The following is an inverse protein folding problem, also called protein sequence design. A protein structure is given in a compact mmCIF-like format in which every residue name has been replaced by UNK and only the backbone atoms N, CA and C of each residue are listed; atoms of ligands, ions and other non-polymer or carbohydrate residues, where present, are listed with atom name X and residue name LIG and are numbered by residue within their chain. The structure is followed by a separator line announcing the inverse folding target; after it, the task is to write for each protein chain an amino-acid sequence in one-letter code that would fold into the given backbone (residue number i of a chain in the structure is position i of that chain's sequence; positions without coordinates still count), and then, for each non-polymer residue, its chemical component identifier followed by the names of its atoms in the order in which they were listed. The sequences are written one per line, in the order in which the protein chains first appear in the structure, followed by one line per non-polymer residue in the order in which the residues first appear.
data_IF_538739835767
#
_entry.id   IF_538739835767
#
_cell.length_a   1.000
_cell.length_b   1.000
_cell.length_c   1.000
_cell.angle_alpha   90.00
_cell.angle_beta   90.00
_cell.angle_gamma   90.00
#
_symmetry.space_group_name_H-M   'P 1'
#
loop_
_entity.id
_entity.type
_entity.pdbx_description
1 polymer ?
#
# COMPACT_ATOMS: atom_id res chain seq x y z
N UNK A 1 52.72 -50.05 2.09
CA UNK A 1 53.37 -48.93 1.71
C UNK A 1 52.10 -47.78 2.61
N UNK A 2 52.92 -47.09 3.55
CA UNK A 2 52.28 -45.95 4.58
C UNK A 2 52.94 -44.66 4.04
N UNK A 3 51.98 -43.66 3.63
CA UNK A 3 52.24 -42.86 3.87
C UNK A 3 51.89 -41.34 4.96
N UNK A 4 52.78 -41.00 5.51
CA UNK A 4 52.96 -40.21 6.53
C UNK A 4 52.46 -39.03 6.14
N UNK A 5 51.65 -38.01 6.58
CA UNK A 5 51.32 -36.81 6.18
C UNK A 5 52.14 -35.86 7.58
N UNK A 6 52.61 -34.87 7.24
CA UNK A 6 53.56 -34.30 8.60
C UNK A 6 52.26 -32.98 8.20
N UNK A 7 51.88 -32.61 9.61
CA UNK A 7 51.06 -30.95 10.12
C UNK A 7 52.36 -30.13 9.91
N UNK A 8 52.95 -29.09 9.18
CA UNK A 8 53.65 -28.07 9.32
C UNK A 8 52.46 -27.04 10.17
N UNK A 9 52.83 -26.81 11.16
CA UNK A 9 52.14 -26.04 12.79
C UNK A 9 52.97 -24.65 11.80
N UNK A 10 51.92 -23.72 11.22
CA UNK A 10 52.18 -22.30 11.16
C UNK A 10 51.99 -21.03 12.23
N UNK A 11 53.15 -20.35 12.54
CA UNK A 11 53.13 -19.64 13.99
C UNK A 11 52.13 -18.36 13.83
N UNK A 12 51.77 -18.19 14.59
CA UNK A 12 50.75 -17.36 15.19
C UNK A 12 51.30 -15.68 14.96
N UNK A 13 51.20 -14.67 14.21
CA UNK A 13 51.12 -13.48 13.73
C UNK A 13 51.10 -13.27 12.23
N UNK A 14 50.14 -13.44 12.22
CA UNK A 14 48.98 -12.36 10.97
C UNK A 14 47.86 -12.35 11.08
N UNK A 15 47.56 -10.84 11.93
CA UNK A 15 46.35 -10.14 12.11
C UNK A 15 46.28 -8.94 11.20
N UNK A 16 45.58 -8.76 10.51
CA UNK A 16 45.32 -7.57 9.87
C UNK A 16 45.14 -6.38 10.60
N UNK A 17 45.84 -5.25 10.91
CA UNK A 17 45.88 -4.05 11.68
C UNK A 17 44.92 -3.14 11.26
N UNK A 18 43.93 -3.73 10.98
CA UNK A 18 42.65 -2.42 10.45
C UNK A 18 41.34 -2.26 11.58
N UNK A 19 41.98 -2.90 12.85
CA UNK A 19 40.95 -2.16 13.85
C UNK A 19 41.09 -1.38 14.86
N UNK A 20 41.79 -0.34 14.47
CA UNK A 20 42.06 0.71 15.57
C UNK A 20 41.74 2.33 15.17
N UNK A 21 41.52 2.33 13.88
CA UNK A 21 41.40 3.68 13.39
C UNK A 21 40.14 4.00 12.75
N UNK A 22 38.77 4.32 13.47
CA UNK A 22 37.86 5.45 13.38
C UNK A 22 36.47 4.42 14.02
N UNK A 23 36.74 4.69 15.35
CA UNK A 23 35.79 4.31 16.34
C UNK A 23 35.37 5.83 16.27
N UNK A 24 34.31 6.78 15.50
CA UNK A 24 33.63 8.14 15.86
C UNK A 24 32.40 7.84 16.97
N UNK A 25 32.44 8.56 17.59
CA UNK A 25 31.15 8.59 18.90
C UNK A 25 29.88 8.14 18.46
N UNK A 26 28.77 7.30 17.98
CA UNK A 26 27.57 7.49 17.93
C UNK A 26 27.24 8.66 19.13
N UNK A 27 26.73 10.04 18.70
CA UNK A 27 25.72 10.42 18.62
C UNK A 27 24.76 11.22 17.78
N UNK A 28 23.87 10.90 18.62
CA UNK A 28 22.23 11.48 18.94
C UNK A 28 22.09 12.21 16.96
N UNK A 29 21.10 11.23 16.32
CA UNK A 29 20.66 11.74 15.23
C UNK A 29 19.35 10.61 15.19
N UNK A 30 18.59 11.11 16.03
CA UNK A 30 16.90 11.05 15.68
C UNK A 30 15.76 12.25 15.57
N UNK A 31 16.61 13.42 15.26
CA UNK A 31 16.39 14.48 14.57
C UNK A 31 16.43 15.05 13.49
N UNK A 32 17.11 14.12 12.38
CA UNK A 32 18.22 14.86 11.29
C UNK A 32 17.13 14.03 10.14
N UNK A 33 16.17 12.99 10.23
CA UNK A 33 14.76 12.07 9.53
C UNK A 33 13.56 13.00 8.73
N UNK A 34 13.71 14.35 9.40
CA UNK A 34 12.61 14.68 9.42
C UNK A 34 12.53 16.44 8.39
N UNK A 35 13.68 16.56 8.25
CA UNK A 35 13.87 17.95 7.60
C UNK A 35 14.77 18.07 6.01
N UNK A 36 14.66 16.91 5.16
CA UNK A 36 14.43 16.90 4.03
C UNK A 36 13.56 16.38 3.47
N UNK A 37 12.43 16.13 3.54
CA UNK A 37 11.07 15.68 2.66
C UNK A 37 11.28 16.76 1.47
N UNK A 38 10.46 16.65 0.42
CA UNK A 38 10.54 17.87 -0.63
C UNK A 38 9.04 18.18 -0.13
N UNK A 39 8.70 19.24 -0.68
CA UNK A 39 7.27 19.35 -0.21
C UNK A 39 6.09 18.78 -1.18
N UNK A 40 5.70 17.60 -0.85
CA UNK A 40 4.61 16.86 -1.56
C UNK A 40 3.78 17.85 -2.36
N UNK A 41 3.65 17.33 -3.70
CA UNK A 41 2.78 18.69 -4.64
C UNK A 41 1.37 18.20 -4.67
N UNK A 42 0.49 19.85 -4.49
CA UNK A 42 -0.86 19.38 -3.54
C UNK A 42 -1.66 19.26 -4.85
N UNK A 43 -2.43 18.46 -4.71
CA UNK A 43 -3.99 17.91 -5.51
C UNK A 43 -4.04 17.12 -6.86
N UNK A 44 -4.20 15.77 -5.81
CA UNK A 44 -5.16 14.99 -6.34
C UNK A 44 -6.74 15.08 -6.14
N UNK A 45 -7.83 15.88 -6.45
CA UNK A 45 -9.01 15.83 -5.76
C UNK A 45 -9.39 14.27 -6.23
N UNK A 46 -10.00 13.63 -4.93
CA UNK A 46 -10.88 12.36 -4.44
C UNK A 46 -12.50 12.59 -5.48
N UNK A 47 -12.32 11.08 -6.08
CA UNK A 47 -14.13 11.30 -6.72
C UNK A 47 -14.38 10.49 -5.77
N UNK A 48 -15.90 10.66 -5.14
CA UNK A 48 -16.69 9.63 -4.72
C UNK A 48 -17.10 8.15 -5.61
N UNK A 49 -17.29 7.64 -4.73
CA UNK A 49 -17.27 5.85 -5.39
C UNK A 49 -19.12 5.47 -4.44
N UNK A 50 -19.85 5.06 -5.55
CA UNK A 50 -21.39 4.17 -4.84
C UNK A 50 -20.72 3.25 -4.81
N UNK A 51 -21.92 2.26 -4.58
CA UNK A 51 -22.39 0.85 -5.22
C UNK A 51 -24.25 1.23 -4.60
N UNK A 52 -24.93 0.59 -5.76
CA UNK A 52 -26.49 0.64 -5.14
C UNK A 52 -26.93 -0.78 -5.36
N UNK A 53 -27.26 -2.01 -4.86
CA UNK A 53 -27.81 -2.53 -4.45
C UNK A 53 -26.97 -4.02 -5.39
N UNK A 54 -25.57 -3.71 -5.54
CA UNK A 54 -24.67 -4.45 -6.25
C UNK A 54 -24.17 -6.20 -5.70
N UNK A 55 -24.91 -6.75 -6.47
CA UNK A 55 -24.89 -8.12 -6.63
C UNK A 55 -23.62 -8.79 -7.60
N UNK A 56 -23.19 -9.77 -7.26
CA UNK A 56 -21.95 -10.32 -8.54
C UNK A 56 -22.03 -12.37 -7.81
N UNK A 57 -22.68 -13.06 -9.00
CA UNK A 57 -22.42 -14.58 -9.10
C UNK A 57 -21.38 -14.36 -10.54
N UNK A 58 -21.31 -16.15 -9.92
CA UNK A 58 -20.59 -16.82 -11.21
C UNK A 58 -21.12 -17.73 -11.00
N UNK A 59 -21.66 -18.22 -11.94
CA UNK A 59 -22.86 -19.30 -12.47
C UNK A 59 -23.43 -19.50 -10.67
N UNK A 60 -23.92 -20.74 -10.28
CA UNK A 60 -24.63 -20.52 -9.12
C UNK A 60 -24.13 -19.80 -8.34
N UNK A 61 -23.18 -19.36 -7.91
CA UNK A 61 -22.27 -18.83 -6.95
C UNK A 61 -22.42 -17.64 -6.79
N UNK A 62 -23.49 -17.36 -5.74
CA UNK A 62 -23.13 -15.53 -5.63
C UNK A 62 -22.41 -15.24 -4.39
N UNK A 63 -21.57 -14.03 -5.39
CA UNK A 63 -20.80 -13.96 -3.81
C UNK A 63 -20.54 -12.32 -3.88
N UNK A 64 -21.41 -11.23 -3.96
CA UNK A 64 -22.25 -10.23 -3.59
C UNK A 64 -23.23 -10.11 -3.86
N UNK A 65 -24.24 -10.09 -2.46
CA UNK A 65 -25.23 -9.83 -2.12
C UNK A 65 -26.26 -8.53 -1.94
N UNK A 66 -26.15 -7.60 -2.85
CA UNK A 66 -26.43 -6.57 -2.34
C UNK A 66 -26.11 -5.40 -1.68
N UNK A 67 -24.98 -4.98 -2.34
CA UNK A 67 -23.96 -4.19 -1.67
C UNK A 67 -24.68 -2.83 -1.74
N UNK A 68 -24.94 -2.05 -0.79
CA UNK A 68 -25.14 -0.72 -0.39
C UNK A 68 -23.63 -0.04 -0.25
N UNK A 69 -23.27 0.27 -0.68
CA UNK A 69 -21.77 1.76 -0.25
C UNK A 69 -21.67 2.72 -1.08
N UNK A 70 -21.09 4.05 0.00
CA UNK A 70 -21.20 5.30 -0.11
C UNK A 70 -20.22 5.55 0.10
N UNK A 71 -19.16 5.93 -0.69
CA UNK A 71 -17.27 6.67 -0.64
C UNK A 71 -17.19 7.72 -0.69
N UNK A 72 -17.42 8.85 0.41
CA UNK A 72 -17.26 10.56 -0.24
C UNK A 72 -15.91 10.52 -0.82
N UNK A 73 -15.55 11.44 -1.75
CA UNK A 73 -14.65 11.79 -2.47
C UNK A 73 -13.39 12.37 -1.23
N UNK A 74 -12.22 11.94 -1.50
CA UNK A 74 -11.09 12.09 -0.35
C UNK A 74 -11.29 11.34 0.91
N UNK A 75 -11.93 10.48 1.21
CA UNK A 75 -12.05 9.71 2.15
C UNK A 75 -11.05 8.22 2.22
N UNK A 76 -10.67 7.76 2.97
CA UNK A 76 -9.98 6.89 3.57
C UNK A 76 -11.42 5.53 4.16
N UNK A 77 -11.28 4.46 2.95
CA UNK A 77 -11.73 3.11 3.50
C UNK A 77 -11.10 2.51 3.32
N UNK A 78 -11.32 1.23 4.88
CA UNK A 78 -10.63 0.00 4.83
C UNK A 78 -12.12 -0.94 4.60
N UNK A 79 -11.92 -2.32 3.89
CA UNK A 79 -12.65 -3.17 3.78
C UNK A 79 -12.01 -4.66 4.59
N UNK A 80 -12.33 -4.87 5.58
CA UNK A 80 -12.14 -6.36 5.88
C UNK A 80 -13.01 -7.55 6.11
N UNK A 81 -12.15 -7.93 5.98
CA UNK A 81 -13.03 -9.97 6.13
C UNK A 81 -12.22 -11.52 5.97
N UNK A 82 -12.89 -12.49 6.28
CA UNK A 82 -12.03 -13.36 5.67
C UNK A 82 -11.50 -13.36 4.16
N UNK A 83 -10.53 -14.24 4.05
CA UNK A 83 -10.01 -14.80 2.49
C UNK A 83 -11.45 -15.52 2.37
N UNK A 84 -12.03 -15.30 0.58
CA UNK A 84 -13.28 -15.74 -0.37
C UNK A 84 -14.41 -14.75 0.44
N UNK A 85 -14.46 -13.83 1.02
CA UNK A 85 -15.62 -13.05 1.37
C UNK A 85 -16.15 -12.44 0.48
N UNK A 86 -15.68 -12.27 -0.77
CA UNK A 86 -15.95 -11.03 -1.66
C UNK A 86 -15.09 -9.71 -2.19
N UNK A 87 -14.21 -9.47 -1.51
CA UNK A 87 -13.31 -8.21 -1.14
C UNK A 87 -12.86 -7.97 -2.77
N UNK A 88 -12.19 -8.99 -3.30
CA UNK A 88 -11.45 -8.84 -4.39
C UNK A 88 -12.22 -8.58 -5.02
N UNK A 89 -13.81 -9.49 -5.44
CA UNK A 89 -14.80 -8.96 -6.17
C UNK A 89 -15.35 -7.56 -6.39
N UNK A 90 -15.58 -7.15 -4.72
CA UNK A 90 -15.77 -5.57 -4.92
C UNK A 90 -14.61 -4.81 -5.58
N UNK A 91 -13.77 -5.37 -4.96
CA UNK A 91 -12.97 -4.03 -5.96
C UNK A 91 -12.74 -4.65 -7.31
N UNK A 92 -12.59 -5.31 -8.07
CA UNK A 92 -12.74 -5.82 -9.49
C UNK A 92 -13.85 -5.59 -10.32
N UNK A 93 -14.89 -4.86 -9.71
CA UNK A 93 -16.23 -3.85 -9.63
C UNK A 93 -15.77 -2.39 -10.10
N UNK A 94 -15.39 -1.79 -8.97
CA UNK A 94 -14.53 -1.00 -8.32
C UNK A 94 -14.02 -0.09 -9.58
N UNK A 95 -12.78 -1.03 -10.06
CA UNK A 95 -11.98 -1.11 -11.08
C UNK A 95 -12.48 -0.89 -12.38
N UNK A 96 -13.49 -1.82 -12.88
CA UNK A 96 -14.49 -2.17 -14.29
C UNK A 96 -13.75 -3.18 -14.90
N UNK A 97 -12.77 -4.13 -14.16
CA UNK A 97 -12.22 -5.16 -14.62
C UNK A 97 -13.28 -6.34 -14.84
N UNK A 98 -14.53 -6.25 -13.97
CA UNK A 98 -15.67 -7.31 -13.98
C UNK A 98 -17.01 -6.57 -14.10
N UNK A 99 -17.99 -6.76 -14.68
CA UNK A 99 -19.61 -6.08 -14.14
C UNK A 99 -20.47 -7.00 -12.97
N UNK A 100 -21.18 -6.20 -12.55
CA UNK A 100 -21.88 -6.67 -11.65
C UNK A 100 -23.33 -7.57 -12.56
N UNK A 101 -24.08 -8.58 -11.48
CA UNK A 101 -24.86 -9.12 -12.04
C UNK A 101 -26.01 -8.32 -11.79
N UNK A 102 -26.20 -7.00 -10.62
CA UNK A 102 -27.15 -6.43 -10.73
C UNK A 102 -26.94 -5.40 -10.51
N UNK A 103 -27.88 -4.04 -9.90
CA UNK A 103 -27.07 -2.81 -9.23
C UNK A 103 -26.02 -2.11 -10.01
N UNK A 104 -25.54 -1.24 -9.01
CA UNK A 104 -24.60 -0.21 -9.93
C UNK A 104 -23.36 0.01 -9.60
N UNK A 105 -22.14 0.21 -9.84
CA UNK A 105 -21.15 0.97 -9.17
C UNK A 105 -20.85 2.09 -10.04
N UNK A 106 -21.03 3.47 -9.51
CA UNK A 106 -20.82 4.48 -9.79
C UNK A 106 -19.65 5.31 -9.85
N UNK A 107 -18.76 6.18 -9.71
CA UNK A 107 -17.52 6.64 -9.67
C UNK A 107 -17.92 8.21 -10.17
N UNK A 108 -17.75 8.89 -9.29
CA UNK A 108 -18.18 10.55 -9.45
C UNK A 108 -19.65 10.46 -10.41
N UNK A 109 -20.13 10.08 -9.54
CA UNK A 109 -21.90 9.52 -10.02
C UNK A 109 -21.94 9.43 -11.42
N UNK A 110 -20.82 8.97 -11.93
CA UNK A 110 -20.83 8.04 -13.28
C UNK A 110 -20.83 6.73 -13.30
N UNK A 111 -21.79 5.81 -14.03
CA UNK A 111 -21.85 4.21 -14.20
C UNK A 111 -20.46 3.88 -14.82
N UNK A 112 -19.65 2.66 -13.55
CA UNK A 112 -18.96 2.19 -14.39
C UNK A 112 -19.07 1.10 -15.41
N UNK A 113 -19.09 1.23 -16.62
CA UNK A 113 -18.61 0.41 -18.13
C UNK A 113 -17.66 -0.08 -18.40
N UNK A 114 -16.81 -0.23 -17.52
CA UNK A 114 -15.15 -0.94 -18.09
C UNK A 114 -14.23 -0.11 -17.30
N UNK A 115 -12.89 -0.38 -18.08
CA UNK A 115 -11.47 0.22 -17.05
C UNK A 115 -11.70 1.39 -16.78
N UNK A 116 -11.61 1.94 -15.38
CA UNK A 116 -11.65 3.25 -14.85
C UNK A 116 -10.34 4.32 -15.20
N UNK A 117 -10.15 5.20 -15.89
CA UNK A 117 -8.46 5.76 -16.45
C UNK A 117 -8.39 6.72 -14.59
N UNK A 118 -9.59 6.77 -13.57
CA UNK A 118 -8.84 7.42 -12.79
C UNK A 118 -9.01 6.74 -11.79
N UNK A 119 -9.04 5.47 -11.37
CA UNK A 119 -8.68 4.15 -10.69
C UNK A 119 -7.56 3.56 -10.51
N UNK A 120 -6.76 3.35 -9.51
CA UNK A 120 -5.66 2.73 -9.68
C UNK A 120 -5.08 1.48 -8.58
N UNK A 121 -4.48 0.71 -9.09
CA UNK A 121 -4.71 -0.75 -8.08
C UNK A 121 -3.24 -0.70 -8.18
N UNK A 122 -3.13 -1.19 -6.68
CA UNK A 122 -2.03 -1.25 -6.44
C UNK A 122 -1.75 -2.53 -5.34
N UNK A 123 -1.21 -3.73 -5.55
CA UNK A 123 -1.60 -5.63 -5.33
C UNK A 123 -0.60 -5.29 -4.26
N UNK A 124 -0.38 -6.24 -3.75
CA UNK A 124 0.23 -7.18 -2.42
C UNK A 124 1.48 -7.26 -3.08
N UNK A 125 1.61 -7.90 -4.30
CA UNK A 125 2.93 -7.79 -5.11
C UNK A 125 3.03 -6.66 -5.71
N UNK A 126 4.44 -6.12 -5.91
CA UNK A 126 4.49 -4.48 -6.45
C UNK A 126 4.46 -4.73 -7.90
N UNK A 127 4.49 -6.09 -8.68
CA UNK A 127 4.53 -6.61 -9.50
C UNK A 127 5.34 -5.60 -11.10
N UNK A 128 6.37 -5.37 -10.79
CA UNK A 128 7.28 -4.28 -11.24
C UNK A 128 7.71 -5.06 -12.27
N UNK A 129 7.98 -4.34 -13.84
CA UNK A 129 8.78 -4.77 -14.51
C UNK A 129 9.85 -5.47 -14.42
N UNK A 130 10.22 -6.37 -14.41
CA UNK A 130 11.78 -6.74 -14.29
C UNK A 130 13.17 -6.44 -15.39
N UNK A 131 12.52 -6.48 -16.29
CA UNK A 131 13.24 -5.35 -17.86
C UNK A 131 13.21 -3.80 -17.62
N UNK A 132 12.62 -2.80 -16.81
CA UNK A 132 12.52 -1.89 -16.62
C UNK A 132 13.30 -1.27 -15.38
N UNK A 133 13.96 -0.55 -15.36
CA UNK A 133 14.43 0.41 -14.11
C UNK A 133 13.37 0.90 -12.99
N UNK A 134 13.44 1.26 -12.20
CA UNK A 134 13.02 2.16 -11.29
C UNK A 134 11.96 2.96 -11.75
N UNK A 135 12.52 4.47 -12.27
CA UNK A 135 11.95 5.22 -13.15
C UNK A 135 11.18 4.60 -14.37
N UNK A 136 11.33 3.57 -15.22
CA UNK A 136 10.88 3.09 -15.86
C UNK A 136 9.51 2.42 -15.93
N UNK A 137 9.53 1.90 -14.32
CA UNK A 137 8.47 1.06 -14.06
C UNK A 137 7.72 2.51 -13.47
N UNK A 138 8.03 3.52 -12.94
CA UNK A 138 7.01 4.38 -12.67
C UNK A 138 6.12 4.86 -13.71
N UNK A 139 6.99 5.61 -14.78
CA UNK A 139 6.75 6.36 -16.11
C UNK A 139 6.21 5.52 -16.67
N UNK A 140 5.49 3.89 -16.62
CA UNK A 140 5.01 3.54 -17.83
C UNK A 140 4.83 3.82 -18.90
N UNK A 141 3.73 4.95 -18.80
CA UNK A 141 2.36 5.39 -19.33
C UNK A 141 3.55 6.13 -20.54
N UNK A 142 4.48 6.67 -20.53
CA UNK A 142 5.69 7.57 -21.42
C UNK A 142 4.58 8.38 -21.77
N UNK A 143 4.07 9.31 -21.38
CA UNK A 143 3.37 10.46 -21.44
C UNK A 143 4.15 11.59 -21.68
N UNK A 144 4.12 12.64 -21.95
CA UNK A 144 4.74 13.76 -22.50
C UNK A 144 5.43 14.54 -21.17
N UNK A 145 6.21 14.70 -21.05
CA UNK A 145 7.10 15.05 -19.68
C UNK A 145 6.78 13.63 -18.37
N UNK A 146 6.71 12.49 -18.44
CA UNK A 146 7.05 11.72 -17.46
C UNK A 146 8.23 11.40 -16.92
N UNK A 147 9.47 11.62 -17.36
CA UNK A 147 10.39 11.36 -16.48
C UNK A 147 10.25 12.61 -15.69
N UNK A 148 10.06 13.56 -15.66
CA UNK A 148 10.15 14.40 -14.70
C UNK A 148 8.92 14.10 -13.18
N UNK A 149 8.03 13.87 -13.98
CA UNK A 149 6.79 13.38 -13.30
C UNK A 149 6.90 12.37 -12.12
N UNK A 150 8.09 11.24 -13.02
CA UNK A 150 8.25 9.65 -12.17
C UNK A 150 8.97 10.33 -11.27
N UNK A 151 10.72 11.38 -11.50
CA UNK A 151 11.41 11.71 -10.69
C UNK A 151 9.97 12.26 -9.54
N UNK A 152 9.75 13.35 -9.70
CA UNK A 152 8.79 13.62 -8.76
C UNK A 152 7.94 12.63 -7.56
N UNK A 153 7.14 11.73 -9.04
CA UNK A 153 6.58 10.07 -7.47
C UNK A 153 7.55 9.81 -6.62
N UNK A 154 8.62 9.34 -7.22
CA UNK A 154 9.37 8.99 -6.65
C UNK A 154 10.22 9.76 -5.03
N UNK A 155 10.74 10.68 -5.67
CA UNK A 155 10.60 11.52 -4.43
C UNK A 155 9.62 11.68 -3.17
N UNK A 156 8.44 11.64 -3.83
CA UNK A 156 7.04 11.42 -2.33
C UNK A 156 7.30 10.00 -2.28
N UNK A 157 8.08 9.04 -2.58
CA UNK A 157 7.96 7.63 -1.79
C UNK A 157 9.43 7.45 -1.20
N UNK A 158 10.12 8.52 -1.24
CA UNK A 158 11.41 8.27 -0.41
C UNK A 158 12.43 7.93 -1.28
N UNK A 159 12.49 7.35 -2.79
CA UNK A 159 13.14 7.17 -3.56
C UNK A 159 14.36 8.20 -4.42
N UNK A 160 14.51 9.23 -3.91
CA UNK A 160 15.20 9.88 -5.24
C UNK A 160 16.41 9.63 -5.15
N UNK A 161 17.63 9.38 -6.12
CA UNK A 161 18.41 8.52 -6.42
C UNK A 161 18.80 6.91 -6.71
N UNK A 162 17.73 6.27 -6.73
CA UNK A 162 17.00 4.75 -7.24
C UNK A 162 16.30 4.98 -8.81
N UNK A 163 16.44 5.87 -9.35
CA UNK A 163 15.67 6.32 -10.82
C UNK A 163 16.37 5.07 -11.38
N UNK A 164 17.63 4.58 -11.45
CA UNK A 164 18.40 3.58 -12.36
C UNK A 164 18.25 2.35 -11.92
N UNK A 165 18.32 2.09 -11.11
CA UNK A 165 18.08 1.18 -9.96
C UNK A 165 17.22 -0.21 -10.87
N UNK A 166 17.38 -1.31 -10.76
CA UNK A 166 16.79 -2.62 -11.28
C UNK A 166 15.82 -2.88 -10.41
N UNK A 167 14.75 -3.52 -10.64
CA UNK A 167 14.04 -4.06 -9.61
C UNK A 167 14.32 -5.31 -8.67
N UNK A 168 15.10 -5.74 -9.02
CA UNK A 168 16.33 -7.41 -8.80
C UNK A 168 16.71 -6.72 -7.38
N UNK A 169 17.16 -5.69 -7.28
CA UNK A 169 18.20 -4.89 -6.45
C UNK A 169 17.89 -4.69 -5.08
N UNK A 170 16.37 -4.12 -4.98
CA UNK A 170 15.29 -3.45 -4.53
C UNK A 170 14.66 -4.17 -3.18
N UNK A 171 14.40 -4.03 -1.96
CA UNK A 171 13.83 -4.73 -0.93
C UNK A 171 12.27 -4.76 -1.37
N UNK A 172 12.06 -5.43 -0.42
CA UNK A 172 10.31 -5.36 -0.64
C UNK A 172 9.39 -4.49 -0.37
N UNK A 173 10.11 -3.49 0.57
CA UNK A 173 9.23 -2.43 0.95
C UNK A 173 9.71 -0.90 -0.03
N UNK A 174 10.95 -1.26 -0.70
CA UNK A 174 11.05 -0.32 -1.66
C UNK A 174 10.45 -1.00 -3.31
N UNK A 175 10.03 -1.94 -3.28
CA UNK A 175 9.55 -2.20 -4.46
C UNK A 175 7.99 -2.20 -4.68
N UNK A 176 7.51 -2.02 -3.27
CA UNK A 176 6.27 -1.90 -2.87
C UNK A 176 6.06 0.09 -2.48
N UNK A 177 7.42 0.74 -2.62
CA UNK A 177 7.36 2.36 -2.65
C UNK A 177 7.18 2.47 -4.36
N UNK A 178 7.97 2.03 -4.99
CA UNK A 178 7.97 2.12 -6.47
C UNK A 178 6.59 1.77 -7.08
N UNK A 179 6.12 0.78 -6.75
CA UNK A 179 4.77 0.74 -7.10
C UNK A 179 3.72 1.23 -6.86
N UNK A 180 3.57 2.00 -5.82
CA UNK A 180 2.82 2.84 -4.96
C UNK A 180 3.55 4.56 -5.86
N UNK A 181 4.64 4.69 -6.14
CA UNK A 181 4.85 5.82 -7.32
C UNK A 181 4.54 6.17 -8.74
N UNK A 182 4.44 4.78 -8.89
CA UNK A 182 3.88 4.52 -10.25
C UNK A 182 2.23 4.56 -9.81
N UNK A 183 1.33 4.55 -9.45
CA UNK A 183 0.05 4.75 -9.00
C UNK A 183 -0.23 6.11 -8.75
N UNK A 184 0.86 6.90 -8.39
CA UNK A 184 0.62 8.29 -8.23
C UNK A 184 0.69 8.93 -9.26
N UNK A 185 1.66 8.51 -10.28
CA UNK A 185 2.43 9.30 -11.63
C UNK A 185 0.69 9.93 -12.51
N UNK A 186 0.05 8.77 -12.42
CA UNK A 186 -1.48 9.19 -12.83
C UNK A 186 -2.73 10.04 -12.19
N UNK A 187 -2.27 10.48 -11.57
CA UNK A 187 -2.83 11.28 -9.98
C UNK A 187 -4.64 10.33 -10.09
N UNK A 188 -4.82 9.52 -9.55
CA UNK A 188 -5.95 9.37 -9.77
C UNK A 188 -6.56 9.30 -8.75
N UNK A 189 -8.00 9.57 -9.12
CA UNK A 189 -9.08 10.29 -8.08
C UNK A 189 -9.55 9.16 -6.61
N UNK A 190 -9.29 7.88 -7.61
CA UNK A 190 -9.53 6.46 -6.23
C UNK A 190 -8.25 5.42 -6.56
N UNK A 191 -7.93 5.57 -5.28
CA UNK A 191 -6.36 4.55 -5.07
C UNK A 191 -7.12 3.16 -4.24
N UNK A 192 -7.23 2.35 -5.13
CA UNK A 192 -7.05 0.87 -4.25
C UNK A 192 -6.19 -0.25 -4.09
N UNK A 193 -6.24 -0.35 -2.84
CA UNK A 193 -4.94 -1.14 -2.09
C UNK A 193 -5.64 -2.28 -1.85
N UNK A 194 -4.41 -3.42 -2.49
CA UNK A 194 -5.47 -4.97 -2.32
C UNK A 194 -4.08 -5.43 -1.43
N UNK A 195 -4.34 -5.53 -0.21
CA UNK A 195 -3.19 -6.38 0.84
C UNK A 195 -1.81 -5.57 0.78
N UNK A 196 -1.35 -4.59 0.41
CA UNK A 196 -0.56 -3.98 0.36
C UNK A 196 0.75 -4.33 0.85
N UNK A 197 0.77 -5.00 2.17
CA UNK A 197 1.47 -4.78 3.17
C UNK A 197 1.85 -6.13 3.98
N UNK A 198 1.29 -7.31 3.43
CA UNK A 198 0.91 -9.12 3.53
C UNK A 198 2.05 -9.25 3.88
N UNK A 199 3.17 -8.93 2.44
CA UNK A 199 4.27 -9.20 2.78
C UNK A 199 5.81 -8.75 3.11
N UNK A 200 5.17 -8.31 3.76
CA UNK A 200 6.28 -7.06 4.27
C UNK A 200 6.45 -7.34 5.70
N UNK A 201 7.73 -7.35 6.61
CA UNK A 201 8.12 -7.20 7.56
C UNK A 201 7.53 -6.36 8.58
N UNK A 202 7.54 -6.41 9.81
CA UNK A 202 6.84 -5.80 10.93
C UNK A 202 7.41 -3.97 10.69
N UNK A 203 8.66 -3.58 10.46
CA UNK A 203 9.18 -2.29 10.32
C UNK A 203 8.88 -1.57 8.98
N UNK A 204 9.17 -2.46 8.13
CA UNK A 204 8.77 -1.51 7.21
C UNK A 204 7.28 -1.81 6.45
N UNK A 205 6.66 -1.95 7.34
CA UNK A 205 5.03 -2.05 7.57
C UNK A 205 4.80 -0.73 7.54
N UNK A 206 5.51 -0.79 9.26
CA UNK A 206 5.35 1.20 9.77
C UNK A 206 5.54 1.75 9.26
N UNK A 207 6.48 1.76 8.13
CA UNK A 207 7.05 2.62 7.93
C UNK A 207 6.34 3.17 6.35
N UNK A 208 5.64 1.72 5.87
CA UNK A 208 4.69 1.96 4.40
C UNK A 208 3.14 2.64 5.20
N UNK A 209 3.02 2.42 6.38
CA UNK A 209 1.42 2.91 7.11
C UNK A 209 1.62 4.32 6.85
N UNK A 210 3.21 4.88 7.43
CA UNK A 210 3.28 6.05 7.57
C UNK A 210 3.11 6.96 6.16
N UNK A 211 3.97 6.19 5.65
CA UNK A 211 4.05 6.74 4.24
C UNK A 211 2.94 7.28 3.35
N UNK A 212 1.93 6.03 3.55
CA UNK A 212 0.65 5.71 2.73
C UNK A 212 -0.27 6.73 3.33
N UNK A 213 -0.41 6.79 4.82
CA UNK A 213 -1.16 8.08 5.28
C UNK A 213 -0.27 9.29 5.37
N UNK A 214 1.00 9.86 5.06
CA UNK A 214 1.42 11.15 4.70
C UNK A 214 0.66 11.39 3.09
N UNK A 215 1.28 10.63 2.10
CA UNK A 215 0.85 10.78 0.78
C UNK A 215 -0.65 11.18 0.65
N UNK A 216 -1.85 9.97 1.00
CA UNK A 216 -2.84 10.71 1.32
C UNK A 216 -3.32 11.58 1.93
N UNK A 217 -3.23 12.29 2.91
CA UNK A 217 -2.67 13.48 3.76
C UNK A 217 -2.98 14.80 2.59
N UNK A 218 -1.81 14.38 1.82
CA UNK A 218 -1.45 15.15 1.25
C UNK A 218 -1.90 15.67 -0.26
N UNK A 219 -2.66 14.51 -0.88
CA UNK A 219 -3.18 14.32 -2.32
C UNK A 219 -4.90 14.12 -1.88
N UNK A 220 -5.62 13.71 -0.93
CA UNK A 220 -6.42 13.65 -0.34
C UNK A 220 -7.50 12.84 -1.86
N UNK A 221 -6.95 12.16 -2.21
CA UNK A 221 -7.86 11.23 -3.03
C UNK A 221 -8.47 9.77 -2.49
N UNK A 222 -9.64 9.37 -2.84
CA UNK A 222 -10.08 8.13 -2.42
C UNK A 222 -9.22 6.91 -2.32
N UNK A 223 -9.33 6.77 -1.03
CA UNK A 223 -8.74 5.72 -1.20
C UNK A 223 -9.54 3.98 -0.73
N UNK A 224 -9.77 3.23 -1.19
CA UNK A 224 -10.35 1.80 -0.80
C UNK A 224 -9.13 1.03 -0.08
N UNK A 225 -8.68 0.59 1.07
CA UNK A 225 -7.90 -0.43 1.62
C UNK A 225 -8.47 -1.88 1.87
N UNK A 226 -8.28 -2.55 0.84
CA UNK A 226 -8.51 -4.54 1.22
C UNK A 226 -8.05 -5.03 2.46
N UNK A 227 -7.53 -5.60 3.03
CA UNK A 227 -6.42 -6.11 4.38
C UNK A 227 -7.57 -7.19 4.99
N UNK A 228 -6.88 -8.21 5.35
CA UNK A 228 -7.36 -9.22 6.51
C UNK A 228 -6.61 -8.59 8.17
N UNK A 229 -6.12 -7.28 7.95
CA UNK A 229 -5.56 -7.07 9.19
C UNK A 229 -6.06 -5.83 9.86
N UNK A 230 -6.79 -6.07 10.93
CA UNK A 230 -8.03 -4.81 11.48
C UNK A 230 -7.28 -3.91 12.65
N UNK A 231 -6.10 -4.04 12.95
CA UNK A 231 -5.31 -3.03 13.55
C UNK A 231 -4.47 -2.31 12.27
N UNK A 232 -4.36 -2.34 11.17
CA UNK A 232 -4.26 -1.72 9.44
C UNK A 232 -5.40 -1.21 9.89
N UNK A 233 -6.31 -1.82 9.46
CA UNK A 233 -7.47 -0.77 8.76
C UNK A 233 -7.93 0.04 10.10
N UNK A 234 -7.91 0.21 11.03
CA UNK A 234 -7.95 0.81 12.22
C UNK A 234 -7.29 2.37 12.26
N UNK A 235 -5.70 1.69 12.10
CA UNK A 235 -4.65 2.73 11.90
C UNK A 235 -4.78 3.79 10.72
N UNK A 236 -5.21 3.30 9.30
CA UNK A 236 -5.29 4.17 8.16
C UNK A 236 -6.63 4.61 8.18
N UNK A 237 -7.61 3.82 7.85
CA UNK A 237 -8.93 4.47 7.77
C UNK A 237 -9.75 5.35 7.95
N UNK A 238 -10.74 6.44 8.08
CA UNK A 238 -11.57 6.95 8.12
C UNK A 238 -12.67 6.19 8.70
N UNK A 239 -13.33 5.20 7.95
CA UNK A 239 -13.85 4.15 8.13
C UNK A 239 -13.80 2.37 7.80
N UNK A 240 -14.53 1.67 8.60
CA UNK A 240 -13.89 0.41 8.59
C UNK A 240 -14.75 -0.43 8.23
N UNK A 241 -15.51 -1.05 6.76
CA UNK A 241 -16.48 -1.78 6.79
C UNK A 241 -16.20 -3.09 6.56
N UNK A 242 -17.15 -4.30 7.37
CA UNK A 242 -16.56 -5.76 7.45
C UNK A 242 -17.29 -6.35 6.48
N UNK A 243 -16.64 -7.04 5.49
CA UNK A 243 -17.16 -7.68 3.92
C UNK A 243 -17.08 -9.33 4.87
N UNK A 244 -18.64 -9.76 5.05
CA UNK A 244 -18.66 -11.39 5.33
C UNK A 244 -19.98 -11.72 4.52
N UNK A 245 -19.52 -13.04 3.80
CA UNK A 245 -20.80 -13.92 2.96
C UNK A 245 -21.33 -13.02 2.02
N UNK A 246 -20.43 -11.99 1.57
CA UNK A 246 -20.87 -11.36 0.41
C UNK A 246 -21.88 -10.04 1.11
N UNK A 247 -22.04 -9.46 2.10
CA UNK A 247 -22.73 -8.93 2.40
C UNK A 247 -22.11 -7.66 3.73
N UNK A 248 -22.33 -6.78 3.88
CA UNK A 248 -21.35 -5.99 4.92
C UNK A 248 -22.05 -6.13 5.95
N UNK A 249 -21.35 -6.85 6.78
CA UNK A 249 -21.22 -7.07 8.51
C UNK A 249 -21.70 -6.05 9.28
N UNK A 250 -20.68 -4.90 9.13
CA UNK A 250 -20.21 -3.60 9.91
C UNK A 250 -20.20 -3.13 9.41
N UNK A 251 -20.48 -1.85 9.87
CA UNK A 251 -19.98 -0.55 9.35
C UNK A 251 -20.01 0.93 10.40
N UNK A 252 -18.47 1.21 10.40
CA UNK A 252 -17.63 1.86 11.50
C UNK A 252 -17.21 3.01 11.39
N UNK A 253 -17.46 3.88 11.91
CA UNK A 253 -16.11 5.23 11.52
C UNK A 253 -15.27 4.98 12.87
N UNK A 254 -13.87 5.37 12.35
CA UNK A 254 -12.78 5.23 12.77
C UNK A 254 -12.31 6.88 12.82
N UNK A 255 -13.43 7.55 14.26
CA UNK A 255 -13.18 8.79 14.95
C UNK A 255 -12.06 8.73 16.22
N UNK A 256 -10.66 8.88 15.70
CA UNK A 256 -9.98 9.33 16.10
C UNK A 256 -8.70 10.13 15.37
N UNK A 257 -7.57 11.09 16.47
CA UNK A 257 -6.80 11.79 15.43
C UNK A 257 -5.57 11.33 15.31
N UNK A 258 -5.55 11.97 14.08
CA UNK A 258 -4.38 11.78 12.87
C UNK A 258 -3.15 12.37 13.47
N UNK A 259 -1.82 11.61 13.21
CA UNK A 259 -1.54 10.55 12.68
C UNK A 259 -2.03 9.31 14.23
N UNK A 260 -2.79 7.99 13.77
CA UNK A 260 -2.51 7.27 14.94
C UNK A 260 -1.20 6.19 14.58
N UNK A 261 -0.78 6.94 15.07
CA UNK A 261 0.84 6.06 15.14
C UNK A 261 1.56 5.44 16.76
N UNK A 262 0.26 4.74 17.29
CA UNK A 262 0.62 4.54 19.25
C UNK A 262 -0.33 2.94 18.77
N UNK A 263 0.34 2.03 18.46
CA UNK A 263 -0.44 0.72 18.27
C UNK A 263 -0.79 0.14 19.69
N UNK A 264 -0.26 1.21 20.56
CA UNK A 264 -0.82 0.53 22.19
C UNK A 264 -2.08 1.95 22.59
N UNK A 265 -2.63 2.89 21.87
CA UNK A 265 -3.97 3.53 22.00
C UNK A 265 -5.14 2.62 22.41
N UNK A 266 -5.66 2.79 23.67
CA UNK A 266 -7.02 2.26 24.44
C UNK A 266 -7.95 1.80 23.39
N UNK A 267 -8.09 2.76 22.64
CA UNK A 267 -9.82 3.53 21.82
C UNK A 267 -9.34 2.65 20.77
N UNK A 268 -8.13 2.69 19.99
CA UNK A 268 -8.06 2.38 18.64
C UNK A 268 -7.97 0.37 19.00
N UNK A 269 -7.48 -0.24 20.20
CA UNK A 269 -7.35 -1.54 20.31
C UNK A 269 -8.89 -1.56 21.05
N UNK A 270 -9.94 -0.89 21.39
CA UNK A 270 -11.36 -1.08 21.63
C UNK A 270 -11.97 -1.18 20.18
N UNK A 271 -12.00 -0.35 19.27
CA UNK A 271 -12.42 -0.55 18.28
C UNK A 271 -12.31 -1.60 17.24
N UNK A 272 -10.31 -2.07 17.61
CA UNK A 272 -9.87 -3.33 16.93
C UNK A 272 -10.62 -4.59 17.04
N UNK A 273 -11.17 -4.05 18.48
CA UNK A 273 -12.04 -5.69 19.59
C UNK A 273 -12.94 -5.67 18.91
N UNK A 274 -13.80 -4.74 18.41
CA UNK A 274 -15.22 -4.26 17.92
C UNK A 274 -15.35 -5.09 16.73
N UNK A 275 -14.51 -4.36 15.76
CA UNK A 275 -14.14 -4.93 14.21
C UNK A 275 -14.46 -6.39 14.38
N UNK A 276 -13.30 -7.29 15.26
CA UNK A 276 -13.00 -8.59 15.02
C UNK A 276 -14.37 -9.57 15.10
N UNK A 277 -15.11 -8.98 16.07
CA UNK A 277 -16.15 -9.97 16.13
C UNK A 277 -16.90 -10.13 15.29
N UNK A 278 -17.12 -9.25 14.11
CA UNK A 278 -17.57 -9.39 12.83
C UNK A 278 -16.93 -10.11 11.93
N UNK A 279 -15.71 -10.46 11.60
CA UNK A 279 -14.72 -10.82 10.91
C UNK A 279 -14.82 -12.50 11.22
#
# INVERSE_FOLDING_TARGET
MSASFTLERTKPDDRPQWREQNAEPIGETDEALDRHSPPVQPRIEGVAVRLVGVTKAFGEREVLKGIDLDVPAGRFLAVVGRSGGGKTTLMRLITGLDEPTSGEVLIDGQPVTGLQPSVRLLFQDARLLPWQTVIGNVGIARTPGWTETARSALADVGLSGRENDWPAILSGGQRQRVALARALVSKPGVLLLDEPYGALDALTRVEMHQLTERIWQAHRFTTLLITHDVAEAVALADRVIVLREGQIALDIAIDLPRPRREYADPAAASLAAEILKHV
#
